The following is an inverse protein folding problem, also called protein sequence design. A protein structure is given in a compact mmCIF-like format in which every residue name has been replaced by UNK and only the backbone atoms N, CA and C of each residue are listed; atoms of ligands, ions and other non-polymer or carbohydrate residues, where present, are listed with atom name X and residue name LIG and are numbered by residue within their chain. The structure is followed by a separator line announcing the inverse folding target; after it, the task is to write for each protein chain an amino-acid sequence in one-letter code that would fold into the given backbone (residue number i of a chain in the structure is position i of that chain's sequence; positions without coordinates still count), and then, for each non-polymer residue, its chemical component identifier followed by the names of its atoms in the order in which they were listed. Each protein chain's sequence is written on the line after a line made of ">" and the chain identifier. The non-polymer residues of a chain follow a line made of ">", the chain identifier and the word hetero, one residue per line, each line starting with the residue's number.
data_IF_356378610162
#
_entry.id   IF_356378610162
#
_cell.length_a   1.000
_cell.length_b   1.000
_cell.length_c   1.000
_cell.angle_alpha   90.00
_cell.angle_beta   90.00
_cell.angle_gamma   90.00
#
_symmetry.space_group_name_H-M   'P 1'
#
loop_
_entity.id
_entity.type
_entity.pdbx_description
1 polymer ?
#
# COMPACT_ATOMS: atom_id res chain seq x y z
N UNK A 1 -11.36 9.91 -53.06
CA UNK A 1 -11.72 9.98 -51.90
C UNK A 1 -11.98 8.58 -51.10
N UNK A 2 -11.38 8.04 -51.52
CA UNK A 2 -11.41 6.63 -50.69
C UNK A 2 -10.34 6.73 -49.55
N UNK A 3 -8.90 7.18 -49.77
CA UNK A 3 -7.58 7.42 -48.67
C UNK A 3 -7.98 8.36 -47.92
N UNK A 4 -8.69 9.29 -48.21
CA UNK A 4 -9.12 10.45 -46.74
C UNK A 4 -10.13 9.33 -46.06
N UNK A 5 -10.60 8.86 -46.37
CA UNK A 5 -11.73 7.85 -45.61
C UNK A 5 -10.95 6.92 -44.58
N UNK A 6 -9.94 6.22 -45.28
CA UNK A 6 -8.86 5.34 -44.62
C UNK A 6 -7.99 5.93 -43.49
N UNK A 7 -7.27 7.23 -44.39
CA UNK A 7 -7.08 7.95 -43.52
C UNK A 7 -7.71 8.29 -42.06
N UNK A 8 -8.83 8.47 -42.44
CA UNK A 8 -9.47 8.97 -41.05
C UNK A 8 -9.82 7.81 -40.28
N UNK A 9 -10.22 6.87 -40.63
CA UNK A 9 -10.62 5.12 -39.96
C UNK A 9 -9.21 5.02 -38.97
N UNK A 10 -7.71 5.05 -39.75
CA UNK A 10 -6.77 4.98 -38.93
C UNK A 10 -6.31 6.13 -38.05
N UNK A 11 -6.52 7.36 -37.92
CA UNK A 11 -6.35 8.31 -37.21
C UNK A 11 -7.45 8.26 -35.99
N UNK A 12 -8.95 7.43 -35.98
CA UNK A 12 -9.59 7.07 -35.19
C UNK A 12 -9.24 6.26 -34.40
N UNK A 13 -9.03 4.61 -35.05
CA UNK A 13 -8.03 3.42 -34.43
C UNK A 13 -6.90 4.04 -33.26
N UNK A 14 -5.89 4.87 -33.88
CA UNK A 14 -4.82 5.44 -32.98
C UNK A 14 -5.00 6.22 -31.94
N UNK A 15 -5.92 7.01 -31.88
CA UNK A 15 -7.03 7.81 -31.01
C UNK A 15 -7.62 7.08 -30.20
N UNK A 16 -8.23 5.45 -30.29
CA UNK A 16 -8.86 4.87 -29.22
C UNK A 16 -7.48 3.98 -28.77
N UNK A 17 -6.39 3.68 -29.71
CA UNK A 17 -5.75 3.60 -29.37
C UNK A 17 -4.72 3.55 -27.76
N UNK A 18 -4.77 5.10 -28.63
CA UNK A 18 -3.99 5.84 -27.50
C UNK A 18 -4.87 6.06 -26.05
N UNK A 19 -6.25 6.13 -25.95
CA UNK A 19 -7.05 6.90 -24.38
C UNK A 19 -7.00 5.10 -23.99
N UNK A 20 -6.98 3.67 -24.53
CA UNK A 20 -7.38 2.45 -24.26
C UNK A 20 -5.71 2.35 -23.34
N UNK A 21 -4.69 2.79 -23.66
CA UNK A 21 -3.29 2.16 -23.30
C UNK A 21 -3.37 3.81 -21.85
N UNK A 22 -3.47 4.78 -22.24
CA UNK A 22 -3.77 5.55 -20.97
C UNK A 22 -4.50 5.57 -20.03
N UNK A 23 -5.80 4.76 -20.14
CA UNK A 23 -6.70 4.10 -19.44
C UNK A 23 -6.06 3.18 -18.02
N UNK A 24 -4.74 2.23 -19.25
CA UNK A 24 -4.35 0.84 -18.56
C UNK A 24 -3.12 1.32 -17.58
N UNK A 25 -2.06 2.18 -18.07
CA UNK A 25 -1.49 3.09 -17.35
C UNK A 25 -2.14 3.58 -16.13
N UNK A 26 -3.12 4.31 -16.09
CA UNK A 26 -3.51 5.13 -15.17
C UNK A 26 -3.97 4.02 -14.08
N UNK A 27 -4.65 3.42 -14.49
CA UNK A 27 -5.19 2.11 -14.02
C UNK A 27 -3.52 1.11 -12.79
N UNK A 28 -2.51 0.76 -13.76
CA UNK A 28 -1.64 0.30 -13.15
C UNK A 28 -0.55 1.22 -12.17
N UNK A 29 -0.48 2.36 -12.47
CA UNK A 29 -0.26 3.04 -11.63
C UNK A 29 -0.55 3.99 -10.16
N UNK A 30 -2.35 3.73 -10.66
CA UNK A 30 -2.79 3.63 -8.94
C UNK A 30 -3.04 2.49 -8.21
N UNK A 31 -2.66 1.39 -8.66
CA UNK A 31 -2.28 -0.27 -8.31
C UNK A 31 -1.13 -0.35 -7.27
N UNK A 32 -0.21 0.01 -7.88
CA UNK A 32 1.37 0.53 -7.79
C UNK A 32 1.72 1.55 -6.67
N UNK A 33 0.86 2.64 -6.82
CA UNK A 33 0.86 3.53 -5.29
C UNK A 33 0.05 2.92 -4.34
N UNK A 34 -0.79 2.31 -4.46
CA UNK A 34 -1.38 1.37 -3.28
C UNK A 34 -0.57 0.43 -3.11
N UNK A 35 -0.02 -0.12 -3.52
CA UNK A 35 0.86 -1.41 -3.03
C UNK A 35 2.02 -0.77 -2.43
N UNK A 36 2.92 0.61 -3.07
CA UNK A 36 3.92 1.38 -2.27
C UNK A 36 3.46 1.86 -1.00
N UNK A 37 2.11 2.21 -0.77
CA UNK A 37 0.97 2.84 0.69
C UNK A 37 1.90 1.36 1.80
N UNK A 38 1.56 -0.01 0.86
CA UNK A 38 1.76 -0.98 1.76
C UNK A 38 3.14 -1.59 2.51
N UNK A 39 4.03 -1.07 1.31
CA UNK A 39 5.67 -1.15 2.00
C UNK A 39 5.84 -0.04 3.22
N UNK A 40 4.95 1.48 2.59
CA UNK A 40 5.22 2.51 3.34
C UNK A 40 5.15 1.88 4.95
N UNK A 41 3.96 1.86 4.99
CA UNK A 41 3.50 1.35 5.98
C UNK A 41 3.50 0.17 7.35
N UNK A 42 4.67 -0.44 6.17
CA UNK A 42 5.38 -1.79 7.06
C UNK A 42 6.77 -1.22 7.46
N UNK A 43 6.97 -0.24 6.63
CA UNK A 43 8.29 0.55 6.88
C UNK A 43 8.01 1.06 8.18
N UNK A 44 6.95 1.88 8.42
CA UNK A 44 6.78 2.45 9.24
C UNK A 44 6.82 1.76 11.02
N UNK A 45 6.01 0.66 10.54
CA UNK A 45 5.84 -0.36 12.31
C UNK A 45 7.31 -0.83 12.33
N UNK A 46 8.09 -1.20 11.49
CA UNK A 46 9.72 -1.59 11.62
C UNK A 46 10.51 -0.17 12.58
N UNK A 47 10.22 1.10 11.93
CA UNK A 47 11.09 2.68 12.69
C UNK A 47 10.22 2.47 13.59
N UNK A 48 8.80 2.57 14.14
CA UNK A 48 8.17 2.80 15.32
C UNK A 48 8.60 2.41 16.14
N UNK A 49 7.90 1.07 16.14
CA UNK A 49 8.69 -0.37 17.11
C UNK A 49 10.55 0.25 17.47
N UNK A 50 11.24 0.26 17.11
CA UNK A 50 12.82 0.40 17.06
C UNK A 50 12.60 1.85 18.17
N UNK A 51 12.11 2.78 17.73
CA UNK A 51 11.83 4.41 18.63
C UNK A 51 11.40 3.78 19.77
N UNK A 52 10.11 3.04 19.67
CA UNK A 52 9.30 3.17 20.88
C UNK A 52 10.55 2.32 22.00
N UNK A 53 10.65 1.34 21.81
CA UNK A 53 12.09 0.88 22.71
C UNK A 53 12.89 1.80 23.21
N UNK A 54 13.31 2.59 22.17
CA UNK A 54 14.49 3.22 22.86
C UNK A 54 13.75 4.39 23.75
N UNK A 55 12.98 5.04 23.60
CA UNK A 55 11.77 5.66 24.12
C UNK A 55 12.05 5.35 26.20
N UNK A 56 10.93 3.60 25.72
CA UNK A 56 10.86 3.03 27.18
C UNK A 56 12.36 3.09 27.60
N UNK A 57 13.47 2.77 27.22
CA UNK A 57 14.79 2.54 27.64
C UNK A 57 15.38 3.55 28.01
N UNK A 58 14.54 4.93 27.75
CA UNK A 58 15.18 6.16 28.02
C UNK A 58 14.30 6.96 29.38
N UNK A 59 13.23 5.88 29.70
CA UNK A 59 12.37 6.31 30.82
C UNK A 59 11.33 7.55 30.29
N UNK A 60 11.11 7.25 28.76
CA UNK A 60 9.81 8.68 27.92
C UNK A 60 9.19 7.55 27.49
N UNK A 61 7.89 7.08 28.27
CA UNK A 61 6.97 6.59 27.84
C UNK A 61 6.33 6.90 26.57
N UNK A 62 6.07 6.14 25.47
CA UNK A 62 4.89 6.58 24.81
C UNK A 62 3.59 5.92 24.07
N UNK A 63 2.98 5.59 24.91
CA UNK A 63 1.75 4.41 24.99
C UNK A 63 0.93 4.71 23.38
N UNK A 64 0.76 6.49 23.34
CA UNK A 64 -0.01 6.23 21.73
C UNK A 64 0.54 6.36 20.82
N UNK A 65 2.41 6.32 20.87
CA UNK A 65 2.87 5.35 20.09
C UNK A 65 2.84 3.67 19.42
N UNK A 66 2.35 3.13 20.72
CA UNK A 66 1.58 1.79 20.80
C UNK A 66 0.43 1.71 19.81
N UNK A 67 -0.53 2.33 20.36
CA UNK A 67 -1.73 2.42 19.13
C UNK A 67 -1.28 2.57 18.00
N UNK A 68 -0.60 3.14 17.60
CA UNK A 68 -0.40 3.86 16.16
C UNK A 68 0.11 2.57 15.29
N UNK A 69 1.48 2.08 16.49
CA UNK A 69 1.59 0.70 15.72
C UNK A 69 0.46 -0.81 15.28
N UNK A 70 -0.22 -0.68 16.61
CA UNK A 70 -1.19 -1.63 16.44
C UNK A 70 -2.62 -1.53 15.61
N UNK A 71 -2.87 -0.42 15.28
CA UNK A 71 -3.86 0.62 13.90
C UNK A 71 -2.91 0.27 12.57
N UNK A 72 -1.87 0.52 12.61
CA UNK A 72 -0.74 0.11 11.25
C UNK A 72 -0.92 -1.55 10.53
N UNK A 73 -0.30 -2.21 12.33
CA UNK A 73 -0.52 -3.95 11.67
C UNK A 73 -1.77 -4.20 11.19
N UNK A 74 -2.85 -3.85 12.10
CA UNK A 74 -4.21 -4.24 11.98
C UNK A 74 -4.44 -3.42 10.07
N UNK A 75 -4.34 -2.93 9.95
CA UNK A 75 -4.87 -2.17 8.71
C UNK A 75 -3.44 -3.06 7.24
N UNK A 76 -2.75 -3.34 7.81
CA UNK A 76 -1.50 -4.48 7.16
C UNK A 76 -2.17 -5.44 6.67
N UNK A 77 -2.96 -5.83 8.06
CA UNK A 77 -3.80 -7.38 7.71
C UNK A 77 -4.99 -7.20 6.66
N UNK A 78 -6.15 -6.17 7.50
CA UNK A 78 -7.51 -6.37 6.83
C UNK A 78 -7.92 -5.51 6.00
N UNK A 79 -6.65 -4.17 5.61
CA UNK A 79 -6.88 -3.05 4.46
C UNK A 79 -7.45 -2.36 5.28
N UNK A 80 -7.41 -1.29 5.38
CA UNK A 80 -7.93 -0.07 5.87
C UNK A 80 -7.90 1.81 5.36
N UNK A 81 -9.51 1.79 5.40
CA UNK A 81 -9.61 3.32 4.29
C UNK A 81 -9.33 4.33 5.27
N UNK A 82 -9.42 4.62 6.04
CA UNK A 82 -8.48 5.78 6.83
C UNK A 82 -6.97 5.79 6.63
N UNK A 83 -6.17 4.79 6.48
CA UNK A 83 -4.97 4.78 6.20
C UNK A 83 -4.78 4.64 4.51
N UNK A 84 -5.61 4.58 3.51
CA UNK A 84 -5.71 3.92 2.54
C UNK A 84 -4.74 2.90 2.33
N UNK A 85 -4.95 1.49 2.59
CA UNK A 85 -4.30 0.45 2.83
C UNK A 85 -4.87 -0.33 2.33
N UNK A 86 -5.07 -1.17 0.71
CA UNK A 86 -5.23 -2.14 0.03
C UNK A 86 -5.69 -3.61 1.13
N UNK A 87 -6.53 -4.11 0.78
CA UNK A 87 -6.43 -5.46 1.33
C UNK A 87 -5.61 -6.38 0.65
N UNK A 88 -4.34 -6.96 1.39
CA UNK A 88 -3.84 -7.34 0.48
C UNK A 88 -3.81 -9.21 0.23
N UNK A 89 -4.24 -9.42 -0.56
CA UNK A 89 -4.71 -10.73 -0.88
C UNK A 89 -3.71 -12.07 -1.13
N UNK A 90 -2.08 -11.29 -0.90
CA UNK A 90 -1.27 -12.43 -0.87
C UNK A 90 -0.72 -13.09 0.17
N UNK A 91 -1.06 -14.52 -0.13
CA UNK A 91 -0.91 -15.13 1.00
C UNK A 91 0.41 -15.16 1.98
N UNK A 92 1.53 -15.07 1.30
CA UNK A 92 3.04 -15.03 1.92
C UNK A 92 3.10 -13.45 2.66
N UNK A 93 3.06 -12.71 2.19
CA UNK A 93 2.01 -11.34 3.16
C UNK A 93 1.59 -11.49 4.11
N UNK A 94 0.13 -12.22 3.61
CA UNK A 94 -0.52 -12.46 4.72
C UNK A 94 -0.21 -13.47 5.89
N UNK A 95 0.64 -14.12 5.74
CA UNK A 95 1.70 -15.11 7.13
C UNK A 95 2.31 -14.31 7.28
N UNK A 96 3.62 -13.45 6.71
CA UNK A 96 4.20 -11.97 7.28
C UNK A 96 3.92 -11.57 8.27
N UNK A 97 2.90 -10.88 7.83
CA UNK A 97 2.43 -9.81 8.63
C UNK A 97 1.87 -10.12 10.04
N UNK A 98 1.47 -11.76 10.04
CA UNK A 98 0.56 -11.92 11.13
C UNK A 98 1.76 -12.52 11.90
N UNK A 99 2.87 -13.05 11.71
CA UNK A 99 3.96 -12.85 12.33
C UNK A 99 4.34 -11.91 13.23
N UNK A 100 4.04 -10.91 12.48
CA UNK A 100 4.97 -9.37 12.75
C UNK A 100 3.82 -8.77 14.11
N UNK A 101 2.35 -9.42 14.07
CA UNK A 101 1.41 -9.12 14.91
C UNK A 101 2.17 -10.18 16.03
N UNK A 102 2.06 -10.85 15.95
CA UNK A 102 2.41 -12.01 17.25
C UNK A 102 3.42 -11.37 18.18
N UNK A 103 4.14 -11.19 16.84
CA UNK A 103 5.62 -10.67 18.02
C UNK A 103 5.76 -9.62 18.60
N UNK A 104 4.96 -8.44 17.92
CA UNK A 104 4.25 -7.07 18.53
C UNK A 104 3.78 -7.35 19.67
N UNK A 105 2.75 -8.51 19.33
CA UNK A 105 1.53 -9.13 20.87
C UNK A 105 2.48 -9.15 22.08
N UNK A 106 3.90 -10.10 21.61
CA UNK A 106 4.19 -10.53 22.34
C UNK A 106 5.69 -9.43 23.29
N UNK A 107 5.98 -8.66 22.57
CA UNK A 107 6.40 -7.15 22.68
C UNK A 107 6.42 -6.46 23.82
N UNK A 108 4.83 -6.17 23.68
CA UNK A 108 3.99 -5.32 24.28
C UNK A 108 3.46 -5.58 25.90
N UNK A 109 3.51 -6.89 25.72
CA UNK A 109 2.57 -7.71 27.23
C UNK A 109 3.86 -7.85 28.28
#
# INVERSE_FOLDING_TARGET
>A
MEIVKQLKQIVIILLVFAVVNLCLLSFQSYQMTKYGRVVNFSGIVRGASQKLVKNELSNYPKDQEIEKINAIIQGLIKGDKTLDLPLVKNKIFQVKISIVQEKWTDLKA
#
